data_IF_088027982700
#
_entry.id   IF_088027982700
#
_cell.length_a   1.000
_cell.length_b   1.000
_cell.length_c   1.000
_cell.angle_alpha   90.00
_cell.angle_beta   90.00
_cell.angle_gamma   90.00
#
_symmetry.space_group_name_H-M   'P 1'
#
loop_
_entity.id
_entity.type
_entity.pdbx_description
1 polymer ?
#
# COMPACT_ATOMS: atom_id res chain seq x y z
N UNK A 1 -26.47 7.38 7.45
CA UNK A 1 -25.39 7.58 8.58
C UNK A 1 -24.36 8.39 7.61
N UNK A 2 -23.98 9.48 7.91
CA UNK A 2 -22.64 10.62 7.33
C UNK A 2 -21.45 9.76 7.92
N UNK A 3 -20.73 9.24 6.82
CA UNK A 3 -19.02 9.09 7.54
C UNK A 3 -18.70 10.02 8.20
N UNK A 4 -18.02 9.81 9.65
CA UNK A 4 -17.05 10.34 10.16
C UNK A 4 -16.50 11.76 9.68
N UNK A 5 -16.60 13.04 9.73
CA UNK A 5 -15.52 13.81 8.67
C UNK A 5 -14.09 13.34 9.53
N UNK A 6 -13.84 12.49 9.86
CA UNK A 6 -12.25 11.86 10.50
C UNK A 6 -11.74 11.14 9.55
N UNK A 7 -12.60 10.23 8.92
CA UNK A 7 -12.27 8.87 8.64
C UNK A 7 -12.15 7.79 8.85
N UNK A 8 -11.56 6.85 8.65
CA UNK A 8 -11.42 5.37 9.71
C UNK A 8 -10.38 5.12 11.14
N UNK A 9 -11.08 5.15 11.99
CA UNK A 9 -9.76 5.07 13.12
C UNK A 9 -9.46 3.66 13.44
N UNK A 10 -9.50 2.54 12.54
CA UNK A 10 -8.94 1.22 12.75
C UNK A 10 -9.09 0.48 11.39
N UNK A 11 -7.71 -0.12 10.82
CA UNK A 11 -7.39 -0.85 9.47
C UNK A 11 -8.32 -2.17 9.77
N UNK A 12 -8.91 -2.64 10.50
CA UNK A 12 -10.11 -3.81 10.37
C UNK A 12 -11.66 -2.58 10.33
N UNK A 13 -12.14 -1.68 10.68
CA UNK A 13 -13.36 -1.03 10.07
C UNK A 13 -12.99 -0.57 8.46
N UNK A 14 -11.72 -0.52 7.85
CA UNK A 14 -11.42 0.18 6.50
C UNK A 14 -11.67 -1.33 6.12
N UNK A 15 -11.35 -2.51 6.25
CA UNK A 15 -10.90 -3.67 5.66
C UNK A 15 -12.47 -3.73 5.23
N UNK A 16 -13.10 -3.99 6.55
CA UNK A 16 -14.35 -4.33 6.24
C UNK A 16 -15.64 -3.48 5.76
N UNK A 17 -15.26 -2.22 5.47
CA UNK A 17 -15.59 -1.26 4.15
C UNK A 17 -15.61 -1.51 3.02
N UNK A 18 -14.01 -1.96 2.75
CA UNK A 18 -13.46 -2.16 1.41
C UNK A 18 -14.20 -3.53 0.84
N UNK A 19 -14.46 -4.72 2.12
CA UNK A 19 -15.48 -5.97 1.35
C UNK A 19 -16.55 -5.29 1.10
N UNK A 20 -17.64 -4.61 2.04
CA UNK A 20 -18.57 -4.39 1.66
C UNK A 20 -18.93 -3.51 0.31
N UNK A 21 -18.08 -2.52 0.17
CA UNK A 21 -18.33 -1.97 -0.34
C UNK A 21 -18.01 -3.00 -2.39
N UNK A 22 -16.52 -3.72 -2.13
CA UNK A 22 -16.50 -5.16 -3.22
C UNK A 22 -17.90 -5.57 -3.37
N UNK A 23 -18.32 -6.07 -2.51
CA UNK A 23 -19.42 -7.10 -2.58
C UNK A 23 -20.74 -6.42 -3.10
N UNK A 24 -21.27 -5.09 -2.87
CA UNK A 24 -22.14 -4.21 -3.43
C UNK A 24 -21.64 -3.72 -5.13
N UNK A 25 -20.99 -3.33 -5.72
CA UNK A 25 -20.43 -3.48 -6.89
C UNK A 25 -20.38 -4.92 -7.28
N UNK A 26 -19.82 -5.60 -7.10
CA UNK A 26 -20.21 -7.33 -7.46
C UNK A 26 -21.84 -7.56 -7.90
N UNK A 27 -22.31 -7.19 -7.26
CA UNK A 27 -23.89 -7.42 -7.17
C UNK A 27 -25.13 -6.59 -8.15
N UNK A 28 -23.98 -5.32 -8.29
CA UNK A 28 -24.60 -4.06 -9.39
C UNK A 28 -23.82 -3.98 -10.61
N UNK A 29 -25.17 -3.60 -11.39
CA UNK A 29 -24.23 -3.95 -13.27
C UNK A 29 -22.99 -2.43 -12.84
N UNK A 30 -22.01 -2.98 -13.92
CA UNK A 30 -20.75 -2.04 -13.89
C UNK A 30 -20.91 -0.84 -14.41
N UNK A 31 -21.29 0.23 -13.36
CA UNK A 31 -21.25 2.09 -13.98
C UNK A 31 -19.54 2.63 -13.79
N UNK A 32 -19.91 2.84 -14.34
CA UNK A 32 -18.33 4.15 -14.05
C UNK A 32 -18.36 4.93 -13.10
N UNK A 33 -17.96 4.32 -12.21
CA UNK A 33 -18.37 4.89 -10.57
C UNK A 33 -16.89 5.54 -10.56
N UNK A 34 -16.55 6.68 -9.44
CA UNK A 34 -15.82 7.89 -9.36
C UNK A 34 -14.76 6.98 -8.55
N UNK A 35 -13.85 6.84 -8.49
CA UNK A 35 -12.72 5.97 -7.43
C UNK A 35 -13.31 6.25 -6.27
N UNK A 36 -12.87 4.83 -5.38
CA UNK A 36 -13.39 4.65 -4.13
C UNK A 36 -12.24 5.37 -3.18
N UNK A 37 -12.47 6.25 -2.46
CA UNK A 37 -11.33 7.16 -2.08
C UNK A 37 -12.04 6.63 -0.16
N UNK A 38 -11.07 6.06 0.44
CA UNK A 38 -10.74 5.52 1.96
C UNK A 38 -10.13 6.35 2.55
N UNK A 39 -10.38 7.28 3.58
CA UNK A 39 -10.30 8.05 4.63
C UNK A 39 -9.80 7.36 5.75
N UNK A 40 -8.43 8.05 6.46
CA UNK A 40 -7.77 7.50 7.43
C UNK A 40 -7.71 8.61 8.30
N UNK A 41 -7.85 8.14 9.66
CA UNK A 41 -8.02 9.32 10.53
C UNK A 41 -6.19 9.87 11.10
N UNK A 42 -6.33 11.62 11.12
CA UNK A 42 -5.52 12.10 10.68
C UNK A 42 -4.93 12.04 11.94
N UNK A 43 -3.42 11.92 12.43
CA UNK A 43 -2.57 11.60 13.85
C UNK A 43 -3.47 10.32 14.81
N UNK A 44 -3.12 9.05 13.70
CA UNK A 44 -3.09 8.08 14.29
C UNK A 44 -2.22 6.95 13.92
N UNK A 45 -2.08 6.35 14.66
CA UNK A 45 -1.14 4.88 14.32
C UNK A 45 -1.98 3.78 14.28
N UNK A 46 -1.88 3.05 13.25
CA UNK A 46 -2.39 2.10 12.87
C UNK A 46 -1.15 0.64 12.76
N UNK A 47 -1.35 -0.13 13.91
CA UNK A 47 -0.48 -1.13 14.12
C UNK A 47 -1.05 -2.09 13.13
N UNK A 48 0.22 -2.61 12.48
CA UNK A 48 -0.17 -4.30 11.72
C UNK A 48 0.42 -5.27 12.97
N UNK A 49 -0.53 -5.98 13.36
CA UNK A 49 -0.23 -6.76 14.69
C UNK A 49 -0.52 -8.28 13.88
N UNK A 50 -1.71 -8.15 12.88
CA UNK A 50 -2.09 -9.56 12.26
C UNK A 50 -2.59 -9.41 10.67
N UNK A 51 -2.57 -10.45 10.30
CA UNK A 51 -3.01 -10.60 8.39
C UNK A 51 -4.40 -10.10 8.72
N UNK A 52 -5.35 -9.92 9.18
CA UNK A 52 -6.41 -8.69 8.99
C UNK A 52 -6.15 -7.36 9.13
N UNK A 53 -4.89 -6.97 10.00
CA UNK A 53 -4.64 -5.76 9.55
C UNK A 53 -4.36 -4.87 8.42
N UNK A 54 -3.74 -6.15 7.55
CA UNK A 54 -2.69 -5.50 6.07
C UNK A 54 -4.20 -5.40 5.13
N UNK A 55 -3.61 -3.95 4.73
CA UNK A 55 -4.45 -3.14 3.73
C UNK A 55 -4.60 -3.81 2.45
N UNK A 56 -5.45 -4.24 2.12
CA UNK A 56 -5.43 -4.97 0.94
C UNK A 56 -7.02 -4.05 -0.16
N UNK A 57 -6.47 -3.53 -1.44
CA UNK A 57 -7.71 -3.05 -2.13
C UNK A 57 -8.21 -4.24 -2.58
N UNK A 58 -9.48 -3.83 -2.33
CA UNK A 58 -10.72 -4.65 -3.27
C UNK A 58 -10.60 -4.51 -4.32
N UNK A 59 -10.79 -3.31 -4.85
CA UNK A 59 -11.38 -2.70 -6.15
C UNK A 59 -10.35 -1.84 -6.60
N UNK A 60 -10.37 -1.51 -8.09
CA UNK A 60 -10.47 -0.86 -8.96
C UNK A 60 -10.26 0.72 -8.54
N UNK A 61 -9.67 1.16 -8.99
CA UNK A 61 -9.44 2.64 -8.54
C UNK A 61 -9.66 3.20 -7.00
N UNK A 62 -9.21 2.36 -6.17
CA UNK A 62 -8.89 2.69 -4.86
C UNK A 62 -8.02 3.81 -4.32
N UNK A 63 -8.27 4.56 -3.67
CA UNK A 63 -7.90 5.63 -3.12
C UNK A 63 -7.78 5.83 -1.79
N UNK A 64 -6.32 5.09 -0.75
CA UNK A 64 -6.53 5.15 0.17
C UNK A 64 -5.15 6.46 0.84
N UNK A 65 -5.75 7.60 1.87
CA UNK A 65 -5.63 8.67 1.87
C UNK A 65 -5.09 8.95 3.08
N UNK A 66 -4.32 9.55 4.05
CA UNK A 66 -4.60 10.12 5.03
C UNK A 66 -5.32 11.54 5.33
N UNK A 67 -6.60 11.49 6.46
CA UNK A 67 -7.26 12.72 6.50
C UNK A 67 -8.19 13.18 5.12
N UNK A 68 -9.19 14.62 5.02
CA UNK A 68 -9.79 14.76 3.95
C UNK A 68 -8.47 15.48 2.78
N UNK A 69 -7.51 15.71 3.04
CA UNK A 69 -6.58 16.57 2.53
C UNK A 69 -5.24 15.91 1.81
N UNK A 70 -5.22 14.33 2.28
CA UNK A 70 -4.22 13.39 1.52
C UNK A 70 -2.86 13.92 1.73
N UNK A 71 -2.72 14.56 2.83
CA UNK A 71 -1.67 14.81 2.91
C UNK A 71 -0.83 14.28 4.25
N UNK A 72 0.57 14.01 3.97
CA UNK A 72 1.69 12.93 5.10
C UNK A 72 1.73 13.90 6.10
N UNK A 73 1.73 15.55 6.66
CA UNK A 73 1.66 16.23 7.73
C UNK A 73 0.77 15.72 8.54
N UNK A 74 -0.59 15.01 8.21
CA UNK A 74 -1.63 14.63 9.02
C UNK A 74 -1.45 13.44 9.80
N UNK A 75 -0.35 12.77 9.59
CA UNK A 75 0.31 11.85 10.15
C UNK A 75 -0.50 10.49 10.38
N UNK A 76 -0.87 9.67 9.59
CA UNK A 76 -1.45 9.02 9.44
C UNK A 76 -0.29 7.73 9.05
N UNK A 77 0.07 7.13 10.53
CA UNK A 77 1.12 6.22 10.38
C UNK A 77 0.77 4.62 10.30
N UNK A 78 1.13 3.88 9.24
CA UNK A 78 1.23 2.56 9.44
C UNK A 78 2.56 1.81 9.50
N UNK A 79 2.10 1.51 10.91
CA UNK A 79 3.23 1.04 11.87
C UNK A 79 3.62 -0.78 11.74
N UNK A 80 4.29 -1.26 11.38
CA UNK A 80 3.99 -2.82 10.85
C UNK A 80 5.33 -4.01 11.52
N UNK A 81 5.06 -5.06 12.31
CA UNK A 81 5.63 -5.72 12.94
C UNK A 81 5.20 -7.09 12.55
N UNK A 82 4.00 -7.90 11.76
CA UNK A 82 3.71 -9.30 12.05
C UNK A 82 3.66 -9.19 10.38
N UNK A 83 4.82 -11.02 10.62
CA UNK A 83 4.64 -10.95 8.71
C UNK A 83 5.26 -10.49 7.46
N UNK A 84 5.95 -8.94 8.00
CA UNK A 84 6.46 -8.10 7.00
C UNK A 84 5.80 -7.42 5.95
N UNK A 85 4.79 -7.33 6.17
CA UNK A 85 4.37 -6.89 5.15
C UNK A 85 2.78 -5.26 5.54
N UNK A 86 2.78 -4.14 5.07
CA UNK A 86 1.86 -3.10 5.58
C UNK A 86 0.84 -3.08 4.25
N UNK A 87 0.75 -3.22 3.42
CA UNK A 87 0.14 -3.03 2.23
C UNK A 87 0.47 -4.22 1.44
N UNK A 88 -0.93 -4.82 0.91
CA UNK A 88 -0.70 -5.85 0.01
C UNK A 88 -1.56 -5.24 -1.28
N UNK A 89 -0.99 -5.16 -2.47
CA UNK A 89 -1.54 -4.83 -3.72
C UNK A 89 -1.72 -6.18 -4.29
N UNK A 90 -2.79 -6.55 -4.23
CA UNK A 90 -2.75 -8.23 -5.10
C UNK A 90 -3.81 -8.07 -5.90
N UNK A 91 -3.80 -8.27 -7.88
CA UNK A 91 -4.57 -8.65 -8.23
C UNK A 91 -5.53 -9.54 -8.48
N UNK A 92 -4.79 -10.86 -7.86
CA UNK A 92 -5.39 -12.18 -7.73
C UNK A 92 -6.92 -12.20 -6.16
N UNK A 93 -6.14 -11.51 -5.45
CA UNK A 93 -7.52 -11.30 -4.43
C UNK A 93 -8.64 -10.71 -5.10
N UNK A 94 -9.86 -11.45 -5.43
CA UNK A 94 -11.06 -11.44 -5.48
C UNK A 94 -11.22 -10.03 -5.90
N UNK A 95 -10.51 -9.21 -6.76
CA UNK A 95 -10.77 -7.91 -7.18
C UNK A 95 -12.10 -7.90 -8.31
N UNK A 96 -13.04 -7.24 -8.01
CA UNK A 96 -14.28 -7.01 -9.12
C UNK A 96 -13.31 -6.21 -10.37
N UNK A 97 -12.82 -7.28 -11.22
CA UNK A 97 -12.02 -6.39 -12.49
C UNK A 97 -13.43 -5.56 -13.01
N UNK A 98 -13.53 -4.34 -13.18
CA UNK A 98 -14.71 -3.46 -14.06
C UNK A 98 -14.12 -3.55 -15.60
N UNK A 99 -14.47 -3.53 -16.40
CA UNK A 99 -14.29 -4.18 -17.94
C UNK A 99 -13.88 -2.11 -18.35
N UNK A 100 -13.08 -2.69 -18.75
CA UNK A 100 -12.54 -1.32 -20.18
C UNK A 100 -11.96 -0.08 -18.79
N UNK A 101 -11.54 -0.25 -17.50
CA UNK A 101 -10.70 0.79 -16.89
C UNK A 101 -9.54 0.10 -16.14
N UNK A 102 -8.42 1.26 -16.13
CA UNK A 102 -7.14 1.11 -15.47
C UNK A 102 -7.45 1.04 -14.34
N UNK A 103 -7.11 -0.24 -13.55
CA UNK A 103 -6.53 -0.87 -12.47
C UNK A 103 -5.92 0.37 -11.51
N UNK A 104 -6.51 1.09 -10.81
CA UNK A 104 -5.49 1.92 -10.13
C UNK A 104 -5.41 1.78 -8.79
N UNK A 105 -4.29 1.65 -8.17
CA UNK A 105 -4.79 1.95 -6.27
C UNK A 105 -3.93 2.95 -6.39
N UNK A 106 -4.37 3.89 -5.08
CA UNK A 106 -3.47 5.08 -5.06
C UNK A 106 -3.37 5.35 -3.21
N UNK A 107 -2.01 5.63 -3.32
CA UNK A 107 -1.81 6.00 -1.26
C UNK A 107 -1.49 7.19 -1.13
N UNK A 108 -2.17 7.99 -0.69
CA UNK A 108 -2.15 9.93 -0.49
C UNK A 108 -1.71 10.23 0.67
N UNK A 109 -0.24 11.21 1.20
CA UNK A 109 -0.45 11.26 2.69
C UNK A 109 -0.31 10.40 3.68
N UNK A 110 0.47 9.21 3.39
CA UNK A 110 1.00 7.98 4.86
C UNK A 110 1.87 7.88 5.06
N UNK A 111 2.02 7.56 6.29
CA UNK A 111 3.58 7.48 6.98
C UNK A 111 3.82 5.90 6.86
N UNK A 112 5.00 5.39 6.26
CA UNK A 112 4.97 3.70 6.43
C UNK A 112 6.11 4.02 7.64
N UNK A 113 6.32 2.86 8.71
CA UNK A 113 7.24 3.05 10.04
C UNK A 113 6.98 1.68 10.04
N UNK A 114 8.38 1.13 10.82
CA UNK A 114 8.43 -0.26 11.54
C UNK A 114 8.93 0.26 12.74
N UNK A 115 8.46 0.51 13.77
CA UNK A 115 8.69 0.92 14.87
C UNK A 115 9.50 -0.20 15.71
N UNK A 116 8.87 -0.91 15.79
CA UNK A 116 9.48 -2.30 16.27
C UNK A 116 10.88 -2.49 15.94
N UNK A 117 11.57 -2.12 16.51
CA UNK A 117 13.13 -2.62 16.68
C UNK A 117 13.23 -4.16 16.42
N UNK A 118 13.61 -5.04 15.35
CA UNK A 118 13.95 -6.34 15.07
C UNK A 118 14.11 -6.72 16.40
N UNK A 119 13.97 -8.02 17.21
CA UNK A 119 14.35 -8.79 18.09
C UNK A 119 15.51 -9.56 16.30
N UNK A 120 16.98 -9.09 16.48
CA UNK A 120 17.32 -9.93 15.86
C UNK A 120 17.34 -11.55 15.06
N UNK A 121 16.25 -12.31 16.17
CA UNK A 121 16.29 -13.57 15.38
C UNK A 121 16.09 -14.00 13.99
N UNK A 122 16.88 -14.90 13.73
CA UNK A 122 17.58 -15.39 12.34
C UNK A 122 16.22 -15.44 11.67
N UNK A 123 14.86 -15.23 11.74
CA UNK A 123 13.22 -15.64 11.37
C UNK A 123 13.31 -14.29 10.52
N UNK A 124 14.30 -13.12 10.38
CA UNK A 124 13.87 -11.89 9.26
C UNK A 124 14.57 -12.46 7.99
N UNK A 125 14.68 -13.62 7.35
CA UNK A 125 15.20 -14.34 6.16
C UNK A 125 13.73 -13.43 5.39
N UNK A 126 12.89 -13.81 5.46
CA UNK A 126 11.67 -13.07 3.73
C UNK A 126 11.72 -11.77 4.23
N UNK A 127 12.60 -11.04 3.82
CA UNK A 127 12.74 -9.42 3.47
C UNK A 127 11.45 -8.65 3.95
N UNK A 128 11.25 -7.95 4.40
CA UNK A 128 10.13 -6.48 4.94
C UNK A 128 10.39 -5.65 4.21
N UNK A 129 8.58 -5.48 3.55
CA UNK A 129 8.31 -4.46 2.48
C UNK A 129 7.38 -3.68 3.19
N UNK A 130 7.12 -2.54 3.32
CA UNK A 130 5.86 -2.14 3.75
C UNK A 130 4.90 -1.92 2.29
N UNK A 131 5.41 -2.29 1.10
CA UNK A 131 4.00 -2.32 0.04
C UNK A 131 4.61 -3.79 -0.44
N UNK A 132 4.00 -4.61 -0.79
CA UNK A 132 3.99 -5.60 -1.39
C UNK A 132 3.34 -5.66 -3.02
N UNK A 133 3.35 -5.86 -3.73
CA UNK A 133 2.69 -5.63 -5.50
C UNK A 133 3.00 -6.81 -6.08
N UNK A 134 1.76 -7.69 -6.45
CA UNK A 134 1.66 -8.79 -7.19
C UNK A 134 0.20 -8.95 -7.87
N UNK A 135 0.34 -8.50 -9.49
CA UNK A 135 -1.06 -8.38 -9.80
C UNK A 135 -0.62 -9.61 -11.22
N UNK A 136 -1.32 -10.43 -11.05
CA UNK A 136 -1.95 -11.39 -12.59
C UNK A 136 -2.57 -10.09 -13.75
N UNK A 137 -3.09 -9.44 -13.20
CA UNK A 137 -3.43 -8.00 -14.28
C UNK A 137 -2.50 -6.62 -13.88
N UNK A 138 -2.47 -5.43 -14.91
CA UNK A 138 -1.82 -4.75 -15.52
C UNK A 138 -2.43 -3.63 -14.63
N UNK A 139 -2.18 -3.72 -13.13
CA UNK A 139 -2.20 -2.81 -11.79
C UNK A 139 -1.03 -1.55 -12.24
N UNK A 140 -1.82 -0.40 -11.46
CA UNK A 140 -0.93 1.32 -11.40
C UNK A 140 -1.37 1.44 -10.25
N UNK A 141 -0.11 1.59 -9.47
CA UNK A 141 0.24 1.78 -8.01
C UNK A 141 0.89 2.92 -8.18
N UNK A 142 -0.13 3.95 -7.41
CA UNK A 142 0.37 5.35 -7.42
C UNK A 142 0.88 5.85 -6.08
N UNK A 143 1.87 6.64 -5.53
CA UNK A 143 2.22 6.84 -3.84
C UNK A 143 2.46 8.25 -4.24
N UNK A 144 1.40 9.16 -3.23
CA UNK A 144 2.06 10.61 -3.62
C UNK A 144 1.93 11.04 -1.80
N UNK A 145 3.27 11.73 -1.80
CA UNK A 145 3.18 12.64 -0.56
C UNK A 145 3.48 11.18 0.30
N UNK A 146 3.47 10.50 0.27
CA UNK A 146 4.45 9.16 1.11
C UNK A 146 5.96 9.49 2.11
N UNK A 147 5.96 9.11 3.35
CA UNK A 147 6.80 9.17 3.89
C UNK A 147 7.52 7.81 4.47
N UNK A 148 8.42 7.50 4.23
CA UNK A 148 8.97 5.89 4.65
C UNK A 148 9.92 6.22 5.85
N UNK A 149 10.04 6.25 7.07
CA UNK A 149 10.79 6.06 8.01
C UNK A 149 11.13 4.93 8.89
N UNK A 150 11.99 4.73 9.84
CA UNK A 150 13.10 3.81 10.07
C UNK A 150 12.50 2.44 10.10
N UNK A 151 12.80 2.26 8.00
CA UNK A 151 12.70 0.91 7.68
C UNK A 151 14.02 0.16 8.18
N UNK A 152 13.40 -1.05 8.89
CA UNK A 152 14.79 -1.88 9.32
C UNK A 152 15.32 -2.90 8.01
N UNK A 153 14.72 -2.39 6.69
CA UNK A 153 14.57 -3.58 5.63
C UNK A 153 15.30 -3.44 4.18
N UNK A 154 15.06 -4.62 3.47
CA UNK A 154 15.92 -4.07 2.40
C UNK A 154 15.20 -3.63 1.24
N UNK A 155 13.34 -2.94 1.03
CA UNK A 155 12.78 -2.66 -0.25
C UNK A 155 11.62 -2.19 1.16
N UNK A 156 11.15 -0.32 0.57
CA UNK A 156 9.89 0.17 0.63
C UNK A 156 8.65 -0.40 0.06
N UNK A 157 9.14 -1.11 -1.53
CA UNK A 157 8.20 -1.18 -2.21
C UNK A 157 8.62 -2.54 -2.59
N UNK A 158 7.90 -3.44 -2.45
CA UNK A 158 8.46 -4.85 -3.89
C UNK A 158 7.20 -4.95 -4.81
N UNK A 159 8.17 -5.27 -5.78
CA UNK A 159 6.87 -5.53 -6.87
C UNK A 159 7.25 -7.23 -6.99
N UNK A 160 5.95 -8.06 -6.78
CA UNK A 160 6.24 -9.39 -7.35
C UNK A 160 5.92 -10.06 -8.60
N UNK A 161 6.71 -10.08 -9.61
CA UNK A 161 6.10 -10.38 -10.61
C UNK A 161 5.33 -12.19 -10.09
N UNK A 162 3.92 -12.00 -10.79
CA UNK A 162 3.30 -13.36 -10.55
C UNK A 162 3.93 -13.65 -11.69
N UNK A 163 2.76 -15.05 -11.79
CA UNK A 163 2.62 -16.06 -13.22
C UNK A 163 0.99 -15.92 -13.36
N UNK A 164 0.28 -16.46 -14.57
CA UNK A 164 -0.91 -16.05 -14.83
C UNK A 164 -0.83 -16.93 -15.84
N UNK A 165 -1.23 -18.33 -15.62
CA UNK A 165 -1.70 -19.11 -16.22
C UNK A 165 -0.46 -20.31 -17.19
N UNK A 166 1.06 -19.56 -16.34
CA UNK A 166 2.21 -20.26 -16.07
C UNK A 166 2.95 -19.19 -17.25
N UNK A 167 2.59 -17.97 -17.71
CA UNK A 167 3.23 -17.02 -18.45
C UNK A 167 3.47 -15.86 -17.24
N UNK A 168 4.32 -15.23 -17.52
CA UNK A 168 4.74 -13.94 -16.48
C UNK A 168 4.01 -12.89 -16.71
N UNK A 169 3.09 -12.53 -15.41
CA UNK A 169 2.28 -11.46 -15.60
C UNK A 169 2.99 -10.16 -16.12
N UNK A 170 2.21 -9.64 -16.31
CA UNK A 170 3.08 -8.11 -16.69
C UNK A 170 3.32 -6.83 -15.52
N UNK A 171 4.76 -6.82 -15.78
CA UNK A 171 5.16 -5.94 -14.35
C UNK A 171 3.83 -4.91 -14.42
N UNK A 172 3.62 -4.54 -12.91
CA UNK A 172 3.03 -3.46 -12.41
C UNK A 172 3.53 -2.28 -12.79
N UNK A 173 2.53 -1.25 -13.13
CA UNK A 173 3.38 0.29 -12.69
C UNK A 173 3.23 0.99 -11.72
N UNK A 174 4.25 1.06 -11.19
CA UNK A 174 4.40 1.89 -9.90
C UNK A 174 4.79 3.51 -10.12
N UNK A 175 3.94 4.43 -9.91
CA UNK A 175 4.43 6.13 -9.95
C UNK A 175 4.47 6.65 -8.40
N UNK A 176 5.63 7.03 -8.02
CA UNK A 176 5.78 7.61 -6.46
C UNK A 176 5.91 9.11 -6.63
N UNK A 177 5.62 9.91 -6.51
CA UNK A 177 5.72 11.54 -6.04
C UNK A 177 5.76 12.31 -5.14
N UNK A 178 6.86 13.32 -5.10
CA UNK A 178 6.67 14.08 -3.32
C UNK A 178 7.26 13.46 -2.39
N UNK A 179 7.60 11.96 -2.08
CA UNK A 179 7.41 10.60 -1.51
C UNK A 179 8.67 11.28 -0.87
N UNK A 180 9.15 10.93 0.39
CA UNK A 180 10.52 11.16 1.45
C UNK A 180 10.74 9.64 1.99
N UNK A 181 12.01 9.16 2.19
CA UNK A 181 12.89 8.71 2.94
C UNK A 181 13.30 8.79 3.76
N UNK A 182 13.52 8.65 5.56
CA UNK A 182 14.07 9.47 6.35
C UNK A 182 14.78 7.91 7.49
N UNK A 183 15.83 8.18 8.03
CA UNK A 183 16.10 7.77 9.45
C UNK A 183 16.39 6.09 9.18
N UNK A 184 16.90 5.55 8.09
CA UNK A 184 17.31 4.07 7.95
C UNK A 184 18.12 3.45 8.21
N UNK A 185 18.24 2.55 9.42
CA UNK A 185 19.03 2.13 9.58
C UNK A 185 20.29 1.05 8.56
N UNK A 186 21.62 1.63 8.38
CA UNK A 186 22.74 1.07 7.10
C UNK A 186 22.81 -0.41 7.58
N UNK A 187 22.62 -1.29 7.11
CA UNK A 187 23.38 -2.05 6.86
C UNK A 187 24.07 -1.93 5.68
N UNK A 188 25.21 -1.73 5.73
CA UNK A 188 26.50 -1.32 4.42
C UNK A 188 26.62 -2.29 2.83
N UNK A 189 25.61 -3.67 3.07
CA UNK A 189 26.05 -4.34 1.82
C UNK A 189 24.74 -4.65 0.90
N UNK A 190 23.52 -3.96 1.59
CA UNK A 190 21.82 -4.20 1.09
C UNK A 190 21.81 -3.05 -0.16
N UNK A 191 22.60 -1.69 -0.48
CA UNK A 191 21.92 -0.19 -0.96
C UNK A 191 21.85 -0.69 -2.33
N UNK A 192 22.34 -1.83 -3.17
CA UNK A 192 22.78 -1.72 -4.28
C UNK A 192 20.83 -2.40 -5.20
N UNK A 193 20.04 -2.69 -4.16
CA UNK A 193 18.58 -3.51 -4.86
C UNK A 193 17.36 -2.99 -4.00
N UNK A 194 17.71 -2.13 -2.85
CA UNK A 194 16.77 -1.71 -2.33
C UNK A 194 15.73 -0.59 -3.17
N UNK A 195 16.22 -0.07 -3.82
CA UNK A 195 15.44 0.68 -5.36
C UNK A 195 15.82 0.13 -6.54
N UNK A 196 15.10 -1.30 -6.38
CA UNK A 196 15.19 -2.01 -8.05
C UNK A 196 14.04 -1.13 -8.92
N UNK A 197 14.32 -0.30 -9.15
CA UNK A 197 13.39 1.02 -10.42
C UNK A 197 13.36 -0.28 -11.10
N UNK A 198 12.04 -0.78 -11.82
CA UNK A 198 11.85 -0.92 -13.69
C UNK A 198 10.72 0.28 -13.76
N UNK A 199 11.00 1.21 -13.44
CA UNK A 199 10.22 2.23 -14.22
C UNK A 199 8.45 2.93 -13.99
N UNK A 200 9.06 4.29 -13.50
CA UNK A 200 8.53 5.36 -14.20
C UNK A 200 8.97 6.78 -12.98
N UNK A 201 9.19 7.94 -13.95
CA UNK A 201 9.52 9.48 -13.96
C UNK A 201 8.87 9.79 -12.69
N UNK A 202 9.15 10.17 -11.30
CA UNK A 202 9.34 10.45 -10.26
C UNK A 202 10.48 10.83 -9.76
N UNK A 203 10.12 12.83 -9.05
CA UNK A 203 11.66 12.46 -8.65
C UNK A 203 11.27 12.38 -7.13
N UNK A 204 12.34 11.61 -6.26
CA UNK A 204 12.67 11.52 -5.11
C UNK A 204 13.60 12.10 -4.42
N UNK A 205 13.36 12.54 -3.34
CA UNK A 205 13.75 13.23 -2.75
C UNK A 205 14.73 12.85 -1.41
N UNK A 206 15.73 12.23 -1.43
CA UNK A 206 16.63 11.64 -0.05
C UNK A 206 16.83 12.94 0.49
N UNK A 207 16.45 13.09 2.18
CA UNK A 207 16.62 13.87 2.73
C UNK A 207 17.48 13.26 4.04
#
# INVERSE_FOLDING_TARGET
NNPSILGFASLRDLRCAMKLERDRVRDAAPNRNPPFVYQLCPNTIYEILTEEDVIIPQLQRTVVQCGPLGRSMDSCVIDGVFNKRQVLVDGSVEQVMLPGTDSTVEFVGLTFENSQGLDESEEAEDGATSIDAGAPAQIQLTLKDCHWRNLINLAAIRNVAGFVNGERAPAMRVTVTDCTLSDTEHSSSMQSETFAFLTTRGNLNMI
#
